data_IF_850110382538
#
_entry.id   IF_850110382538
#
_cell.length_a   1.000
_cell.length_b   1.000
_cell.length_c   1.000
_cell.angle_alpha   90.00
_cell.angle_beta   90.00
_cell.angle_gamma   90.00
#
_symmetry.space_group_name_H-M   'P 1'
#
loop_
_entity.id
_entity.type
_entity.pdbx_description
1 polymer ?
#
# COMPACT_ATOMS: atom_id res chain seq x y z
N UNK A 1 -4.99 -59.14 -34.59
CA UNK A 1 -6.31 -58.55 -33.92
C UNK A 1 -6.00 -56.73 -34.25
N UNK A 2 -6.61 -56.13 -34.74
CA UNK A 2 -6.75 -54.71 -34.60
C UNK A 2 -6.58 -53.92 -33.66
N UNK A 3 -5.88 -53.52 -33.00
CA UNK A 3 -6.39 -52.28 -32.10
C UNK A 3 -7.15 -51.22 -32.31
N UNK A 4 -8.33 -51.22 -31.20
CA UNK A 4 -9.14 -49.85 -32.13
C UNK A 4 -8.13 -48.42 -31.78
N UNK A 5 -8.16 -48.20 -33.09
CA UNK A 5 -7.60 -46.47 -33.03
C UNK A 5 -8.57 -45.80 -32.43
N UNK A 6 -9.14 -45.93 -31.81
CA UNK A 6 -10.30 -44.89 -31.06
C UNK A 6 -9.99 -44.57 -29.69
N UNK A 7 -9.02 -45.84 -29.11
CA UNK A 7 -8.37 -45.93 -27.54
C UNK A 7 -7.61 -44.60 -27.52
N UNK A 8 -6.37 -44.28 -28.55
CA UNK A 8 -5.26 -43.87 -28.81
C UNK A 8 -6.26 -42.08 -29.20
N UNK A 9 -7.19 -41.70 -29.58
CA UNK A 9 -8.01 -40.76 -29.64
C UNK A 9 -8.19 -40.25 -28.36
N UNK A 10 -8.57 -41.08 -27.56
CA UNK A 10 -9.48 -40.61 -26.51
C UNK A 10 -8.45 -40.32 -25.12
N UNK A 11 -7.28 -41.18 -25.36
CA UNK A 11 -6.28 -40.59 -24.43
C UNK A 11 -5.48 -39.46 -24.79
N UNK A 12 -5.60 -39.09 -26.18
CA UNK A 12 -5.10 -37.88 -26.58
C UNK A 12 -5.81 -36.44 -26.47
N UNK A 13 -6.99 -37.10 -26.17
CA UNK A 13 -8.00 -36.12 -26.06
C UNK A 13 -7.90 -35.50 -24.55
N UNK A 14 -8.17 -36.67 -23.65
CA UNK A 14 -7.68 -36.60 -21.94
C UNK A 14 -6.47 -35.60 -22.07
N UNK A 15 -5.29 -36.27 -22.54
CA UNK A 15 -4.41 -35.26 -22.08
C UNK A 15 -3.88 -33.94 -22.55
N UNK A 16 -4.66 -33.93 -23.83
CA UNK A 16 -4.91 -32.41 -24.30
C UNK A 16 -6.09 -31.45 -23.39
N UNK A 17 -7.12 -32.19 -23.00
CA UNK A 17 -7.75 -31.50 -21.61
C UNK A 17 -6.83 -30.87 -20.61
N UNK A 18 -6.35 -31.92 -20.02
CA UNK A 18 -5.48 -32.00 -18.49
C UNK A 18 -4.82 -30.94 -18.46
N UNK A 19 -3.93 -30.94 -19.87
CA UNK A 19 -2.69 -30.14 -20.32
C UNK A 19 -3.14 -28.18 -20.69
N UNK A 20 -4.38 -28.46 -20.74
CA UNK A 20 -4.92 -27.35 -20.89
C UNK A 20 -4.87 -26.11 -19.71
N UNK A 21 -5.86 -27.03 -18.97
CA UNK A 21 -6.60 -26.88 -17.81
C UNK A 21 -5.48 -26.44 -16.83
N UNK A 22 -4.05 -27.30 -16.67
CA UNK A 22 -2.80 -26.92 -16.26
C UNK A 22 -2.12 -25.53 -16.61
N UNK A 23 -2.23 -25.01 -17.94
CA UNK A 23 -1.98 -23.95 -18.33
C UNK A 23 -3.21 -22.83 -17.95
N UNK A 24 -4.08 -23.01 -17.75
CA UNK A 24 -4.91 -21.99 -17.74
C UNK A 24 -5.01 -21.71 -16.04
N UNK A 25 -4.63 -22.52 -15.09
CA UNK A 25 -4.20 -22.45 -13.79
C UNK A 25 -2.67 -22.34 -13.87
N UNK A 26 -2.14 -21.72 -14.14
CA UNK A 26 -0.74 -21.75 -14.00
C UNK A 26 -0.81 -19.76 -14.13
N UNK A 27 -1.50 -19.82 -15.22
CA UNK A 27 -1.79 -18.45 -15.96
C UNK A 27 -2.43 -17.84 -15.01
N UNK A 28 -3.59 -17.87 -14.41
CA UNK A 28 -4.58 -17.56 -13.09
C UNK A 28 -3.55 -17.36 -11.91
N UNK A 29 -2.69 -18.10 -11.37
CA UNK A 29 -2.06 -18.13 -10.49
C UNK A 29 -0.68 -16.89 -10.80
N UNK A 30 -0.21 -17.19 -12.18
CA UNK A 30 1.21 -15.83 -12.44
C UNK A 30 0.12 -14.63 -12.33
N UNK A 31 -1.07 -14.44 -12.77
CA UNK A 31 -1.62 -13.16 -12.33
C UNK A 31 -1.61 -12.90 -11.20
N UNK A 32 -2.63 -13.27 -10.30
CA UNK A 32 -3.16 -13.46 -8.86
C UNK A 32 -1.43 -12.58 -8.11
N UNK A 33 -0.55 -13.56 -8.39
CA UNK A 33 1.26 -13.03 -7.98
C UNK A 33 1.04 -11.70 -8.39
N UNK A 34 1.42 -11.58 -9.90
CA UNK A 34 1.32 -10.33 -10.12
C UNK A 34 0.70 -9.12 -9.79
N UNK A 35 -0.55 -9.21 -10.04
CA UNK A 35 -1.55 -8.03 -9.18
C UNK A 35 -1.34 -7.99 -7.97
N UNK A 36 -0.33 -9.06 -6.86
CA UNK A 36 -0.18 -8.56 -5.80
C UNK A 36 1.07 -8.02 -5.55
N UNK A 37 2.09 -8.57 -6.27
CA UNK A 37 3.43 -7.56 -6.35
C UNK A 37 3.30 -5.79 -6.97
N UNK A 38 2.72 -5.94 -8.23
CA UNK A 38 2.28 -4.91 -8.54
C UNK A 38 1.62 -3.74 -7.46
N UNK A 39 0.33 -3.97 -6.62
CA UNK A 39 0.10 -3.16 -5.53
C UNK A 39 1.31 -2.88 -4.92
N UNK A 40 2.02 -4.16 -4.52
CA UNK A 40 3.21 -4.12 -3.56
C UNK A 40 4.23 -2.31 -4.04
N UNK A 41 4.68 -2.70 -5.48
CA UNK A 41 5.29 -1.61 -5.78
C UNK A 41 4.94 -0.34 -6.15
N UNK A 42 3.79 -0.17 -6.21
CA UNK A 42 2.90 1.70 -6.19
C UNK A 42 2.75 2.10 -5.09
N UNK A 43 3.55 1.22 -3.56
CA UNK A 43 2.94 2.08 -2.47
C UNK A 43 3.61 1.51 -1.20
N UNK A 44 4.84 0.95 -2.05
CA UNK A 44 6.14 0.86 -0.80
C UNK A 44 7.17 0.38 -1.19
N UNK A 45 7.83 1.78 -1.44
CA UNK A 45 9.29 1.77 -2.18
C UNK A 45 9.90 1.44 -1.09
N UNK A 46 11.13 0.62 -0.50
CA UNK A 46 12.01 0.49 0.21
C UNK A 46 12.59 1.91 0.77
N UNK A 47 12.96 3.01 -0.04
CA UNK A 47 13.02 4.47 0.22
C UNK A 47 11.99 5.07 1.31
N UNK A 48 11.08 5.01 0.47
CA UNK A 48 9.88 5.89 1.70
C UNK A 48 9.32 4.92 2.87
N UNK A 49 9.24 4.14 2.87
CA UNK A 49 8.99 3.20 4.40
C UNK A 49 10.17 3.07 4.94
N UNK A 50 11.49 3.45 4.87
CA UNK A 50 12.87 3.89 5.47
C UNK A 50 12.57 5.17 5.76
N UNK A 51 12.28 6.15 5.10
CA UNK A 51 11.91 7.84 5.35
C UNK A 51 10.72 8.06 6.43
N UNK A 52 9.57 7.06 6.31
CA UNK A 52 8.93 6.26 6.92
C UNK A 52 9.28 6.24 8.63
N UNK A 53 9.44 5.12 8.62
CA UNK A 53 10.05 4.75 10.05
C UNK A 53 11.24 5.78 10.79
N UNK A 54 11.63 6.76 9.88
CA UNK A 54 12.59 7.87 10.52
C UNK A 54 11.80 8.67 11.09
N UNK A 55 10.80 8.96 10.64
CA UNK A 55 10.06 10.48 10.54
C UNK A 55 9.05 9.88 11.94
N UNK A 56 8.78 8.28 11.94
CA UNK A 56 7.66 7.95 13.17
C UNK A 56 8.61 8.12 14.09
N UNK A 57 10.09 7.18 14.32
CA UNK A 57 10.66 7.63 15.31
C UNK A 57 10.87 9.06 16.22
N UNK A 58 11.18 9.89 15.10
CA UNK A 58 10.66 11.38 15.35
C UNK A 58 9.68 11.80 16.27
N UNK A 59 8.56 11.97 15.77
CA UNK A 59 7.35 12.03 16.26
C UNK A 59 7.37 10.97 17.88
N UNK A 60 7.71 9.66 17.86
CA UNK A 60 7.43 9.08 19.23
C UNK A 60 8.52 9.66 19.76
N UNK A 61 9.70 10.12 19.92
CA UNK A 61 10.53 10.66 20.61
C UNK A 61 10.37 12.03 21.05
N UNK A 62 9.16 12.88 20.43
CA UNK A 62 9.11 14.15 20.70
C UNK A 62 7.98 14.00 21.01
N UNK A 63 7.30 12.81 21.38
CA UNK A 63 5.79 12.91 22.29
C UNK A 63 4.81 13.44 21.61
N UNK A 64 4.92 13.56 19.83
CA UNK A 64 3.78 14.40 18.70
C UNK A 64 3.03 13.07 18.75
N UNK A 65 2.90 12.01 18.46
CA UNK A 65 2.49 10.64 18.98
C UNK A 65 1.18 10.89 19.80
N UNK A 66 1.29 11.69 20.60
CA UNK A 66 0.20 11.24 21.73
C UNK A 66 -1.22 12.32 21.29
N UNK A 67 -2.32 12.03 21.40
CA UNK A 67 -3.58 12.36 21.01
C UNK A 67 -4.89 11.61 21.22
N UNK A 68 -6.25 12.00 21.67
CA UNK A 68 -7.22 11.99 21.93
C UNK A 68 -8.07 11.46 20.46
N UNK A 69 -8.37 10.08 20.07
CA UNK A 69 -8.94 9.54 18.85
C UNK A 69 -8.51 8.63 18.45
N UNK A 70 -8.94 8.40 17.08
CA UNK A 70 -8.36 7.36 16.21
C UNK A 70 -7.66 7.44 15.11
N UNK A 71 -7.85 8.77 14.98
CA UNK A 71 -6.80 9.62 14.05
C UNK A 71 -5.93 11.13 13.97
N UNK A 72 -4.82 11.17 13.51
CA UNK A 72 -4.01 12.87 13.80
C UNK A 72 -3.81 12.87 12.65
N UNK A 73 -4.03 13.90 11.96
CA UNK A 73 -3.17 14.47 10.75
C UNK A 73 -1.96 15.55 11.54
N UNK A 74 -0.98 15.57 11.44
CA UNK A 74 0.55 16.10 12.41
C UNK A 74 0.59 17.63 11.51
N UNK A 75 0.60 18.39 12.13
CA UNK A 75 0.67 19.75 11.71
C UNK A 75 2.25 20.21 11.61
N UNK A 76 2.71 20.51 9.91
CA UNK A 76 4.12 20.19 10.31
C UNK A 76 4.94 21.66 10.52
N UNK A 77 4.07 22.73 10.20
CA UNK A 77 4.35 24.11 11.01
C UNK A 77 4.41 24.29 12.15
N UNK A 78 3.75 23.45 13.11
CA UNK A 78 4.26 23.90 14.62
C UNK A 78 5.41 23.41 15.43
N UNK A 79 6.34 22.88 14.74
CA UNK A 79 7.88 22.59 15.11
C UNK A 79 8.53 22.81 14.21
N UNK A 80 9.58 23.64 13.71
CA UNK A 80 10.14 23.74 13.04
C UNK A 80 11.83 22.86 12.38
N UNK A 81 12.00 22.08 13.59
CA UNK A 81 12.58 21.00 13.28
C UNK A 81 11.99 19.75 12.23
N UNK A 82 10.88 19.77 13.15
CA UNK A 82 9.55 18.82 11.58
C UNK A 82 9.35 19.07 10.50
N UNK A 83 9.59 20.62 10.54
CA UNK A 83 9.48 21.74 9.08
C UNK A 83 10.35 21.25 8.28
N UNK A 84 11.47 20.96 9.13
CA UNK A 84 13.41 20.93 8.22
C UNK A 84 13.27 19.41 7.67
N UNK A 85 12.31 19.01 8.80
CA UNK A 85 11.94 17.36 8.08
C UNK A 85 11.32 16.49 6.85
N UNK A 86 10.52 17.45 7.33
CA UNK A 86 9.48 17.52 5.91
C UNK A 86 9.39 18.18 4.77
N UNK A 87 10.65 18.74 4.59
CA UNK A 87 10.94 20.33 3.56
C UNK A 87 12.06 19.43 2.64
N UNK A 88 13.17 18.57 3.58
CA UNK A 88 14.13 17.90 3.18
C UNK A 88 13.45 16.63 2.73
N UNK A 89 12.86 15.55 3.08
CA UNK A 89 12.26 14.43 2.74
C UNK A 89 11.09 14.80 1.74
N UNK A 90 10.85 15.97 1.00
CA UNK A 90 9.44 15.77 0.10
C UNK A 90 8.21 15.58 1.14
N UNK A 91 8.09 15.61 2.51
CA UNK A 91 6.52 15.17 3.15
C UNK A 91 5.48 16.08 3.06
N UNK A 92 4.20 16.22 1.97
CA UNK A 92 3.58 16.64 1.91
C UNK A 92 2.54 16.72 3.46
N UNK A 93 2.21 15.47 4.15
CA UNK A 93 1.33 15.27 4.97
C UNK A 93 1.91 14.01 6.05
N UNK A 94 1.45 13.91 7.20
CA UNK A 94 1.43 12.77 8.11
C UNK A 94 0.31 12.28 8.32
N UNK A 95 -0.14 10.83 8.62
CA UNK A 95 -1.06 10.89 9.61
C UNK A 95 -1.08 9.74 10.26
N UNK A 96 -1.27 9.85 11.31
CA UNK A 96 -1.26 8.71 12.74
C UNK A 96 -2.83 8.53 13.06
N UNK A 97 -2.37 7.08 13.00
CA UNK A 97 -3.85 6.11 12.86
C UNK A 97 -3.78 5.32 14.19
N UNK A 98 -4.47 5.00 15.20
CA UNK A 98 -4.83 3.92 16.41
C UNK A 98 -6.04 3.69 16.17
N UNK A 99 -6.09 2.40 16.66
CA UNK A 99 -7.55 0.82 16.58
C UNK A 99 -7.68 0.20 15.14
N UNK A 100 -9.23 0.11 14.79
CA UNK A 100 -9.55 -0.58 14.03
C UNK A 100 -10.03 0.48 12.92
N UNK A 101 -9.78 -0.25 11.51
CA UNK A 101 -8.89 0.25 10.25
C UNK A 101 -10.83 0.65 10.13
N UNK A 102 -11.84 0.40 10.12
CA UNK A 102 -13.53 0.60 10.07
C UNK A 102 -13.53 1.76 10.46
N UNK A 103 -12.76 2.48 11.67
CA UNK A 103 -13.26 3.93 12.00
C UNK A 103 -12.98 4.77 11.54
N UNK A 104 -11.39 4.32 11.02
CA UNK A 104 -11.20 5.50 10.07
C UNK A 104 -11.69 5.80 9.06
N UNK A 105 -12.39 4.77 8.87
CA UNK A 105 -13.04 5.20 7.06
C UNK A 105 -14.55 5.70 7.07
N UNK A 106 -14.72 6.07 8.15
CA UNK A 106 -15.83 6.90 8.26
C UNK A 106 -15.90 7.49 7.78
N UNK A 107 -17.21 8.54 6.92
CA UNK A 107 -17.37 9.48 6.05
C UNK A 107 -17.23 10.56 6.60
N UNK A 108 -17.61 11.05 7.92
CA UNK A 108 -16.81 12.27 8.44
C UNK A 108 -15.32 12.57 8.62
N UNK A 109 -14.42 11.44 9.30
CA UNK A 109 -13.33 11.08 8.90
C UNK A 109 -12.62 11.43 7.72
N UNK A 110 -13.31 11.18 6.75
CA UNK A 110 -12.73 10.90 5.18
C UNK A 110 -12.87 12.17 4.75
N UNK A 111 -13.36 13.30 5.17
CA UNK A 111 -13.87 14.64 4.54
C UNK A 111 -13.22 15.42 4.80
N UNK A 112 -12.00 15.13 5.70
CA UNK A 112 -10.60 15.70 6.29
C UNK A 112 -9.57 15.46 5.44
N UNK A 113 -9.36 14.75 4.74
CA UNK A 113 -8.80 13.83 3.55
C UNK A 113 -8.39 14.22 2.54
N UNK A 114 -7.09 14.08 1.46
CA UNK A 114 -7.47 14.41 0.09
C UNK A 114 -7.98 13.30 -0.39
N UNK A 115 -8.65 12.89 -1.79
CA UNK A 115 -8.82 12.03 -2.38
C UNK A 115 -7.92 11.24 -2.65
N UNK A 116 -6.52 11.51 -2.84
CA UNK A 116 -5.21 10.49 -2.64
C UNK A 116 -5.03 9.83 -1.88
N UNK A 117 -4.87 10.40 -0.44
CA UNK A 117 -4.65 9.62 0.76
C UNK A 117 -5.94 8.74 0.91
N UNK A 118 -7.63 8.96 0.97
CA UNK A 118 -7.99 8.10 0.86
C UNK A 118 -8.30 6.85 0.18
N UNK A 119 -7.69 7.04 -0.84
CA UNK A 119 -7.70 6.17 -1.93
C UNK A 119 -6.24 4.92 -1.41
N UNK A 120 -5.52 5.63 -0.98
CA UNK A 120 -4.00 5.14 0.02
C UNK A 120 -4.35 4.29 0.81
N UNK A 121 -5.29 4.75 2.10
CA UNK A 121 -5.71 4.62 2.87
C UNK A 121 -6.97 3.28 3.05
N UNK A 122 -7.68 3.35 1.39
CA UNK A 122 -8.58 2.11 1.23
C UNK A 122 -7.90 0.71 0.86
N UNK A 123 -6.83 1.39 0.42
CA UNK A 123 -5.41 0.13 -0.47
C UNK A 123 -4.61 -0.62 0.60
N UNK A 124 -4.65 0.13 1.37
CA UNK A 124 -3.87 -0.32 3.12
C UNK A 124 -3.92 -1.62 3.06
N UNK A 125 -2.42 -2.64 3.10
CA UNK A 125 -2.64 -4.52 3.35
C UNK A 125 -2.04 -4.03 4.89
N UNK A 126 -0.92 -3.37 5.34
CA UNK A 126 -0.36 -3.49 6.49
C UNK A 126 -0.74 -3.00 7.52
N UNK A 127 -2.05 -2.58 7.52
CA UNK A 127 -2.66 -2.09 8.65
C UNK A 127 -2.83 -2.91 9.96
N UNK A 128 -1.95 -2.52 11.14
CA UNK A 128 -2.20 -3.27 12.46
C UNK A 128 -3.15 -2.70 13.18
N UNK A 129 -4.50 -3.27 14.09
CA UNK A 129 -5.15 -2.53 14.32
C UNK A 129 -4.57 -2.80 16.25
N UNK A 130 -3.67 -3.53 16.70
CA UNK A 130 -2.96 -3.36 17.75
C UNK A 130 -1.48 -2.56 17.74
N UNK A 131 -1.40 -1.73 17.15
CA UNK A 131 -0.08 -0.78 16.54
C UNK A 131 -0.63 0.77 16.02
N UNK A 132 0.05 1.75 16.88
CA UNK A 132 0.30 2.95 15.87
C UNK A 132 1.01 2.71 14.24
N UNK A 133 0.09 3.28 13.38
CA UNK A 133 -0.03 3.56 12.01
C UNK A 133 0.27 4.62 12.04
N UNK A 134 1.68 4.85 11.19
CA UNK A 134 1.78 5.80 10.50
C UNK A 134 1.53 5.75 8.74
N UNK A 135 1.17 6.82 8.68
CA UNK A 135 1.12 7.22 6.98
C UNK A 135 1.40 8.39 6.63
N UNK A 136 2.73 8.39 5.75
CA UNK A 136 3.10 9.88 5.15
C UNK A 136 2.88 9.71 3.42
N UNK A 137 2.79 10.87 3.50
CA UNK A 137 2.52 11.52 2.13
C UNK A 137 3.84 11.98 0.99
N UNK A 138 4.54 11.63 0.53
CA UNK A 138 5.50 12.18 -0.26
C UNK A 138 4.96 12.48 -1.24
N UNK A 139 5.41 13.90 -1.82
CA UNK A 139 5.61 14.88 -3.31
C UNK A 139 6.68 15.46 -3.66
N UNK A 140 7.14 14.67 -4.68
CA UNK A 140 8.19 14.64 -5.63
C UNK A 140 7.74 15.56 -6.97
N UNK A 141 8.86 16.26 -7.64
CA UNK A 141 8.79 16.57 -8.52
C UNK A 141 8.69 15.57 -9.80
N UNK A 142 7.67 15.52 -11.01
CA UNK A 142 7.47 14.60 -11.89
C UNK A 142 8.23 14.94 -13.02
N UNK A 143 8.10 14.48 -14.04
CA UNK A 143 8.91 14.04 -15.21
C UNK A 143 8.85 15.85 -16.00
N UNK A 144 7.39 16.44 -15.65
CA UNK A 144 7.02 17.36 -15.95
C UNK A 144 7.39 18.75 -14.33
N UNK A 145 7.93 20.43 -15.08
CA UNK A 145 7.20 21.00 -13.53
C UNK A 145 5.94 20.92 -13.13
N UNK A 146 4.94 20.99 -13.86
CA UNK A 146 3.49 20.94 -13.51
C UNK A 146 2.46 19.54 -13.05
N UNK A 147 3.41 18.24 -13.25
CA UNK A 147 3.18 17.37 -12.74
C UNK A 147 3.76 16.53 -11.26
N UNK A 148 2.86 16.62 -9.98
CA UNK A 148 3.72 16.17 -8.80
C UNK A 148 3.37 14.82 -8.96
N UNK A 149 4.48 13.53 -8.68
CA UNK A 149 4.50 12.72 -8.29
C UNK A 149 4.27 12.47 -7.15
N UNK A 150 3.15 11.69 -6.54
CA UNK A 150 2.52 11.52 -4.93
C UNK A 150 3.10 9.82 -4.27
N UNK A 151 3.77 9.91 -3.60
CA UNK A 151 4.39 8.87 -3.16
C UNK A 151 3.91 8.45 -1.78
N UNK A 152 3.33 7.32 -1.36
CA UNK A 152 2.48 6.61 -0.02
C UNK A 152 3.85 5.64 0.79
N UNK A 153 3.61 5.59 1.86
CA UNK A 153 4.20 4.79 2.58
C UNK A 153 3.86 4.20 3.67
N UNK A 154 3.32 3.58 4.62
CA UNK A 154 3.23 3.12 5.77
C UNK A 154 3.89 2.35 7.00
N UNK A 155 4.21 2.62 8.12
CA UNK A 155 4.50 1.60 9.09
C UNK A 155 3.41 1.52 10.10
N UNK A 156 3.69 0.22 10.94
CA UNK A 156 3.02 -0.06 12.23
C UNK A 156 3.89 -0.28 13.09
N UNK A 157 3.89 0.84 14.20
CA UNK A 157 4.53 1.06 15.48
C UNK A 157 3.98 0.53 16.85
#
# INVERSE_FOLDING_TARGET
>A
MKKPNGFILIETIVVITILSVGLISLYASYNLILTKAVGRSYYDNVDYVYKTYMVSRYLIDTNQNDFIGNYKVVDLTSDNNLNNIATNLNIEKIYIVKGTYTTITTPANLLQLDGSSISYIKALTNYDETKTNYIVKFVEAGPDPVLKVINFASIAI
#
